data_IF_328432054266
#
_entry.id   IF_328432054266
#
_cell.length_a   1.000
_cell.length_b   1.000
_cell.length_c   1.000
_cell.angle_alpha   90.00
_cell.angle_beta   90.00
_cell.angle_gamma   90.00
#
_symmetry.space_group_name_H-M   'P 1'
#
loop_
_entity.id
_entity.type
_entity.pdbx_description
1 polymer ?
#
# COMPACT_ATOMS: atom_id res chain seq x y z
N UNK A 1 11.32 -12.34 -21.46
CA UNK A 1 11.06 -13.38 -19.94
C UNK A 1 11.12 -14.22 -19.86
N UNK A 2 12.64 -15.06 -19.30
CA UNK A 2 12.93 -16.38 -19.53
C UNK A 2 13.86 -16.93 -18.72
N UNK A 3 14.19 -15.62 -17.40
CA UNK A 3 14.71 -16.10 -16.41
C UNK A 3 14.09 -16.52 -14.69
N UNK A 4 12.58 -15.98 -15.34
CA UNK A 4 11.25 -17.07 -13.78
C UNK A 4 11.67 -18.36 -13.25
N UNK A 5 11.71 -19.31 -14.96
CA UNK A 5 11.79 -20.37 -14.64
C UNK A 5 13.08 -21.05 -13.23
N UNK A 6 14.16 -20.19 -13.75
CA UNK A 6 15.62 -20.71 -13.61
C UNK A 6 15.43 -20.14 -12.24
N UNK A 7 15.24 -18.93 -11.91
CA UNK A 7 15.10 -18.03 -10.52
C UNK A 7 13.98 -19.02 -9.65
N UNK A 8 13.23 -19.41 -9.85
CA UNK A 8 11.91 -20.40 -9.26
C UNK A 8 13.05 -21.95 -9.44
N UNK A 9 13.59 -22.30 -10.00
CA UNK A 9 14.44 -23.10 -9.90
C UNK A 9 15.63 -23.43 -8.88
N UNK A 10 16.41 -22.60 -8.91
CA UNK A 10 17.77 -22.03 -8.35
C UNK A 10 17.13 -21.82 -6.55
N UNK A 11 15.80 -21.32 -6.76
CA UNK A 11 15.49 -20.94 -5.22
C UNK A 11 14.87 -22.35 -4.42
N UNK A 12 14.08 -23.01 -5.59
CA UNK A 12 13.52 -24.41 -4.43
C UNK A 12 14.64 -25.69 -4.76
N UNK A 13 15.84 -25.36 -5.24
CA UNK A 13 17.05 -25.91 -4.93
C UNK A 13 17.54 -25.77 -3.13
N UNK A 14 17.13 -24.52 -3.39
CA UNK A 14 17.94 -23.70 -2.19
C UNK A 14 16.71 -23.84 -0.99
N UNK A 15 15.52 -24.31 -0.92
CA UNK A 15 14.78 -24.20 -0.25
C UNK A 15 14.97 -25.44 0.71
N UNK A 16 15.50 -26.55 0.23
CA UNK A 16 15.99 -27.82 0.54
C UNK A 16 16.65 -28.02 2.07
N UNK A 17 17.42 -26.94 2.13
CA UNK A 17 18.40 -26.39 3.36
C UNK A 17 17.57 -25.72 4.27
N UNK A 18 17.65 -26.05 5.18
CA UNK A 18 16.87 -25.61 6.78
C UNK A 18 16.00 -24.14 6.38
N UNK A 19 14.77 -24.06 7.23
CA UNK A 19 13.76 -23.24 7.07
C UNK A 19 14.20 -21.77 7.16
N UNK A 20 15.02 -21.78 8.06
CA UNK A 20 15.56 -20.35 8.34
C UNK A 20 16.89 -19.60 7.67
N UNK A 21 17.33 -20.43 6.63
CA UNK A 21 18.68 -20.20 5.71
C UNK A 21 17.81 -19.31 4.10
N UNK A 22 16.63 -20.37 4.08
CA UNK A 22 16.10 -19.81 3.44
C UNK A 22 15.60 -18.40 2.97
N UNK A 23 15.25 -18.15 4.53
CA UNK A 23 14.55 -17.07 4.44
C UNK A 23 15.71 -15.54 4.44
N UNK A 24 16.54 -15.84 5.10
CA UNK A 24 17.71 -14.65 4.96
C UNK A 24 18.24 -14.74 3.61
N UNK A 25 18.37 -15.73 2.86
CA UNK A 25 18.56 -16.39 1.56
C UNK A 25 17.58 -14.91 0.55
N UNK A 26 16.60 -15.36 0.72
CA UNK A 26 15.42 -14.73 0.01
C UNK A 26 15.39 -13.34 0.37
N UNK A 27 15.75 -12.58 1.88
CA UNK A 27 15.25 -11.07 1.91
C UNK A 27 17.21 -10.63 1.51
N UNK A 28 17.93 -11.66 1.18
CA UNK A 28 19.70 -10.74 0.45
C UNK A 28 19.36 -10.65 -0.77
N UNK A 29 18.73 -11.71 -1.65
CA UNK A 29 17.99 -11.52 -3.11
C UNK A 29 17.12 -9.89 -3.24
N UNK A 30 16.05 -9.96 -2.22
CA UNK A 30 15.26 -8.70 -2.33
C UNK A 30 16.02 -7.57 -2.25
N UNK A 31 16.81 -7.37 -1.62
CA UNK A 31 17.66 -6.54 -1.34
C UNK A 31 18.70 -6.34 -2.33
N UNK A 32 19.43 -7.14 -2.79
CA UNK A 32 20.59 -6.91 -4.14
C UNK A 32 19.02 -6.34 -5.18
N UNK A 33 18.57 -7.10 -5.57
CA UNK A 33 17.13 -6.55 -6.64
C UNK A 33 16.52 -4.83 -6.02
N UNK A 34 16.55 -4.58 -5.40
CA UNK A 34 16.18 -3.23 -4.78
C UNK A 34 17.48 -2.71 -5.00
N UNK A 35 18.43 -2.96 -4.79
CA UNK A 35 19.99 -1.95 -4.66
C UNK A 35 19.98 -1.96 -6.84
N UNK A 36 19.50 -2.96 -7.21
CA UNK A 36 19.62 -2.85 -8.56
C UNK A 36 18.58 -1.93 -9.27
N UNK A 37 17.21 -2.08 -8.78
CA UNK A 37 15.94 -1.53 -9.47
C UNK A 37 16.06 0.38 -9.29
N UNK A 38 16.48 0.58 -8.03
CA UNK A 38 16.24 2.02 -7.49
C UNK A 38 17.26 2.88 -8.57
N UNK A 39 18.48 2.25 -8.64
CA UNK A 39 18.98 3.51 -9.42
C UNK A 39 19.27 3.21 -10.88
N UNK A 40 18.74 2.49 -11.66
CA UNK A 40 17.92 1.56 -12.43
C UNK A 40 16.64 2.56 -13.09
N UNK A 41 15.69 2.73 -11.95
CA UNK A 41 14.51 3.74 -12.63
C UNK A 41 14.82 5.26 -12.17
N UNK A 42 15.98 5.51 -11.62
CA UNK A 42 16.34 6.96 -11.72
C UNK A 42 16.93 7.19 -13.38
N UNK A 43 18.28 6.14 -13.95
CA UNK A 43 18.75 6.51 -14.74
C UNK A 43 17.62 6.53 -15.56
N UNK A 44 16.94 5.30 -15.83
CA UNK A 44 15.78 5.59 -17.03
C UNK A 44 14.16 6.03 -16.95
N UNK A 45 14.45 6.48 -15.54
CA UNK A 45 12.77 7.76 -15.24
C UNK A 45 11.75 6.71 -15.12
N UNK A 46 12.16 5.43 -15.08
CA UNK A 46 11.05 4.34 -15.09
C UNK A 46 9.93 4.13 -14.17
N UNK A 47 8.94 4.59 -14.32
CA UNK A 47 7.65 4.70 -12.83
C UNK A 47 7.44 3.16 -12.62
N UNK A 48 7.49 2.16 -13.20
CA UNK A 48 7.12 0.23 -13.23
C UNK A 48 8.73 0.25 -12.06
N UNK A 49 9.36 0.60 -12.85
CA UNK A 49 10.99 -0.19 -11.64
C UNK A 49 10.84 0.55 -10.49
N UNK A 50 10.57 1.93 -10.53
CA UNK A 50 10.51 2.81 -9.30
C UNK A 50 9.12 1.97 -8.37
N UNK A 51 8.34 1.82 -8.56
CA UNK A 51 6.85 0.86 -8.04
C UNK A 51 7.48 -0.38 -7.65
N UNK A 52 8.17 -0.99 -8.39
CA UNK A 52 9.06 -2.90 -7.93
C UNK A 52 9.87 -2.40 -6.87
N UNK A 53 10.84 -1.40 -6.78
CA UNK A 53 11.09 -0.88 -5.47
C UNK A 53 10.56 -0.58 -4.54
N UNK A 54 10.03 0.33 -4.16
CA UNK A 54 8.87 0.16 -3.63
C UNK A 54 8.23 -0.50 -2.62
N UNK A 55 7.83 -1.45 -3.52
CA UNK A 55 7.02 -3.06 -3.36
C UNK A 55 7.99 -3.99 -2.33
N UNK A 56 9.55 -4.05 -2.84
CA UNK A 56 10.53 -4.98 -2.42
C UNK A 56 10.57 -4.03 -0.86
N UNK A 57 11.11 -2.48 -0.79
CA UNK A 57 10.89 -2.20 0.46
C UNK A 57 10.16 -2.17 1.20
N UNK A 58 8.90 -2.32 0.69
CA UNK A 58 7.51 -2.82 2.27
C UNK A 58 7.68 -4.24 2.25
N UNK A 59 8.24 -4.79 1.27
CA UNK A 59 8.37 -6.58 2.14
C UNK A 59 9.45 -6.98 2.72
N UNK A 60 10.70 -6.63 2.32
CA UNK A 60 11.65 -6.15 3.68
C UNK A 60 11.21 -5.74 4.72
N UNK A 61 10.64 -4.53 4.99
CA UNK A 61 9.91 -3.96 5.73
C UNK A 61 8.98 -4.99 6.54
N UNK A 62 8.42 -6.33 5.49
CA UNK A 62 7.54 -6.70 6.49
C UNK A 62 5.82 -7.15 5.92
N UNK A 63 5.83 -6.78 4.82
CA UNK A 63 4.66 -6.44 4.79
C UNK A 63 4.69 -7.31 3.34
N UNK A 64 3.74 -8.69 3.33
CA UNK A 64 4.05 -9.57 2.76
C UNK A 64 2.07 -9.82 1.98
N UNK A 65 2.48 -10.16 0.44
CA UNK A 65 1.51 -10.85 -0.28
C UNK A 65 1.52 -12.29 -0.41
N UNK A 66 1.10 -12.76 -0.34
CA UNK A 66 0.78 -14.50 -0.37
C UNK A 66 -0.12 -14.67 -1.36
N UNK A 67 0.07 -15.24 -2.53
CA UNK A 67 -1.38 -16.05 -3.03
C UNK A 67 -1.36 -17.10 -2.68
N UNK A 68 -2.86 -17.72 -2.19
CA UNK A 68 -2.86 -18.86 -1.52
C UNK A 68 -4.20 -19.72 -2.45
N UNK A 69 -3.81 -19.37 -4.04
CA UNK A 69 -4.53 -20.35 -5.01
C UNK A 69 -5.90 -20.04 -5.32
N UNK A 70 -6.60 -19.55 -4.24
CA UNK A 70 -8.08 -18.81 -4.68
C UNK A 70 -7.92 -17.50 -4.05
N UNK A 71 -6.78 -16.82 -3.53
CA UNK A 71 -6.78 -15.33 -3.48
C UNK A 71 -5.87 -14.87 -2.93
N UNK A 72 -5.42 -13.59 -2.44
CA UNK A 72 -4.60 -13.15 -2.07
C UNK A 72 -4.59 -13.01 -0.52
N UNK A 73 -3.57 -13.17 -0.05
CA UNK A 73 -3.76 -12.53 1.98
C UNK A 73 -2.31 -11.74 1.67
N UNK A 74 -2.95 -10.56 2.44
CA UNK A 74 -1.97 -9.43 2.59
C UNK A 74 -1.95 -8.56 3.78
N UNK A 75 -0.60 -8.70 4.23
CA UNK A 75 -0.89 -8.49 5.84
C UNK A 75 1.15 -8.66 5.98
N UNK A 76 0.83 -9.18 7.85
CA UNK A 76 2.22 -9.03 8.53
C UNK A 76 2.44 -10.29 9.39
N UNK A 77 3.56 -10.69 8.80
CA UNK A 77 3.66 -12.04 9.81
C UNK A 77 4.12 -11.99 11.58
N UNK A 78 4.35 -10.38 11.39
CA UNK A 78 4.67 -9.93 12.78
C UNK A 78 4.60 -8.53 13.12
N UNK A 79 4.20 -8.56 14.40
CA UNK A 79 3.55 -7.48 15.18
C UNK A 79 4.89 -6.19 14.75
N UNK A 80 5.64 -6.50 14.93
CA UNK A 80 7.06 -5.55 15.31
C UNK A 80 6.82 -5.15 13.79
N UNK A 81 7.29 -6.44 12.51
CA UNK A 81 7.01 -6.19 11.60
C UNK A 81 5.51 -4.96 10.71
N UNK A 82 4.46 -5.33 11.85
CA UNK A 82 3.88 -3.96 11.28
C UNK A 82 4.28 -2.88 11.56
N UNK A 83 3.99 -2.16 12.49
CA UNK A 83 4.84 -1.34 13.41
C UNK A 83 5.90 -0.70 12.51
N UNK A 84 7.19 -1.16 12.10
CA UNK A 84 8.13 -0.77 11.92
C UNK A 84 7.46 -0.20 10.06
N UNK A 85 6.69 -0.95 9.21
CA UNK A 85 6.17 -0.50 8.17
C UNK A 85 5.39 0.11 8.17
N UNK A 86 4.39 0.50 9.46
CA UNK A 86 3.20 1.62 9.98
C UNK A 86 4.45 3.01 9.41
N UNK A 87 5.16 2.90 10.27
CA UNK A 87 6.32 3.78 10.70
C UNK A 87 6.58 4.21 9.10
N UNK A 88 7.72 3.71 8.70
CA UNK A 88 8.59 3.98 7.38
C UNK A 88 7.32 4.20 6.48
N UNK A 89 6.15 3.02 6.07
CA UNK A 89 4.83 3.85 5.32
C UNK A 89 4.46 5.21 5.45
N UNK A 90 4.05 5.79 7.22
CA UNK A 90 4.10 6.56 7.25
C UNK A 90 5.09 8.42 6.91
N UNK A 91 6.21 7.92 7.26
CA UNK A 91 7.55 9.02 6.47
C UNK A 91 7.29 8.94 4.95
N UNK A 92 7.44 7.68 4.77
CA UNK A 92 7.53 7.72 2.83
C UNK A 92 6.08 8.52 2.35
N UNK A 93 5.14 8.55 2.86
CA UNK A 93 3.72 9.10 2.85
C UNK A 93 3.90 10.74 2.73
N UNK A 94 4.23 10.79 4.00
CA UNK A 94 4.62 12.56 4.55
C UNK A 94 5.62 13.35 4.20
N UNK A 95 6.59 12.58 3.64
CA UNK A 95 7.82 12.72 2.65
C UNK A 95 7.12 13.25 0.95
N UNK A 96 6.62 12.31 0.82
CA UNK A 96 6.06 12.65 -1.09
C UNK A 96 4.77 13.24 -0.84
N UNK A 97 3.74 13.70 -0.11
CA UNK A 97 3.05 14.63 -0.04
C UNK A 97 3.66 16.36 -0.08
N UNK A 98 4.66 16.09 0.90
CA UNK A 98 5.29 17.53 1.34
C UNK A 98 6.26 17.94 -0.12
N UNK A 99 6.60 16.64 -0.68
CA UNK A 99 7.63 17.33 -1.92
C UNK A 99 6.32 17.63 -2.88
N UNK A 100 5.32 16.73 -2.99
CA UNK A 100 4.01 17.40 -3.88
C UNK A 100 3.51 18.97 -3.24
N UNK A 101 3.70 19.66 -2.00
CA UNK A 101 3.12 20.53 -1.96
C UNK A 101 4.04 21.55 -2.34
N UNK A 102 5.29 21.46 -1.94
CA UNK A 102 6.30 22.64 -1.79
C UNK A 102 7.17 22.73 -3.01
N UNK A 103 6.51 22.08 -4.22
CA UNK A 103 7.11 22.23 -5.50
C UNK A 103 8.57 22.08 -5.43
N UNK A 104 9.56 21.50 -4.97
CA UNK A 104 11.19 21.70 -5.21
C UNK A 104 11.66 21.50 -6.18
N UNK A 105 12.73 22.24 -6.01
CA UNK A 105 13.86 21.96 -7.39
C UNK A 105 13.92 20.89 -8.46
N UNK A 106 14.16 21.28 -9.57
CA UNK A 106 13.56 20.05 -10.27
C UNK A 106 14.73 18.52 -10.38
N UNK A 107 16.13 18.90 -9.38
CA UNK A 107 16.94 18.48 -9.12
C UNK A 107 16.44 16.85 -8.28
N UNK A 108 15.72 17.21 -7.41
CA UNK A 108 15.05 16.68 -6.28
C UNK A 108 13.99 16.03 -7.38
N UNK A 109 13.03 16.82 -7.68
CA UNK A 109 11.73 15.95 -8.52
C UNK A 109 12.61 15.07 -9.55
N UNK A 110 13.31 15.03 -10.00
CA UNK A 110 14.41 13.83 -10.98
C UNK A 110 14.47 12.80 -10.63
N UNK A 111 15.03 12.47 -9.21
CA UNK A 111 14.95 11.66 -8.25
C UNK A 111 13.71 10.65 -7.81
N UNK A 112 12.83 11.43 -7.31
CA UNK A 112 11.25 11.03 -6.92
C UNK A 112 10.52 10.64 -7.76
N UNK A 113 10.77 11.14 -9.08
CA UNK A 113 9.22 10.72 -9.66
C UNK A 113 9.13 9.66 -10.29
N UNK A 114 10.57 8.65 -10.30
CA UNK A 114 9.69 7.27 -10.44
C UNK A 114 9.22 6.69 -9.64
N UNK A 115 9.75 6.90 -8.08
CA UNK A 115 9.12 6.73 -7.15
C UNK A 115 7.45 6.89 -6.75
N UNK A 116 7.09 7.91 -7.50
CA UNK A 116 5.54 8.76 -7.39
C UNK A 116 4.45 7.96 -6.86
N UNK A 117 4.41 6.72 -8.27
CA UNK A 117 3.37 6.18 -8.19
C UNK A 117 3.51 4.87 -7.05
N UNK A 118 4.72 4.32 -6.84
CA UNK A 118 4.88 3.59 -5.87
C UNK A 118 4.75 3.69 -3.95
N UNK A 119 5.01 4.98 -3.98
CA UNK A 119 4.96 5.71 -3.02
C UNK A 119 3.85 5.94 -2.47
N UNK A 120 3.06 6.63 -3.60
CA UNK A 120 1.41 6.80 -3.27
C UNK A 120 0.65 5.93 -3.07
N UNK A 121 0.36 4.92 -3.89
CA UNK A 121 -0.29 3.59 -4.08
C UNK A 121 0.28 2.48 -2.90
N UNK A 122 1.18 2.05 -2.95
CA UNK A 122 1.62 1.02 -2.17
C UNK A 122 1.87 1.32 -0.42
N UNK A 123 2.51 2.91 -0.82
CA UNK A 123 2.74 3.78 0.84
C UNK A 123 1.79 3.87 1.27
N UNK A 124 0.40 4.46 0.89
CA UNK A 124 -0.78 4.57 1.48
C UNK A 124 -1.68 3.32 1.79
N UNK A 125 -1.67 2.59 0.92
CA UNK A 125 -2.16 0.68 1.34
C UNK A 125 -1.55 0.52 2.29
N UNK A 126 0.13 0.57 2.53
CA UNK A 126 0.46 -0.51 3.63
C UNK A 126 0.13 0.50 4.92
N UNK A 127 0.16 2.20 5.07
CA UNK A 127 -0.42 2.99 5.79
C UNK A 127 -1.30 2.57 6.25
N UNK A 128 -2.17 2.41 5.75
CA UNK A 128 -4.10 2.54 6.19
C UNK A 128 -4.40 0.75 6.52
N UNK A 129 -3.74 0.15 6.05
CA UNK A 129 -3.72 -1.34 6.33
C UNK A 129 -3.21 -1.57 7.76
N UNK A 130 -2.24 -1.36 8.08
CA UNK A 130 -1.73 -1.12 9.49
C UNK A 130 -1.96 -1.00 10.35
N UNK A 131 -3.01 0.57 10.29
CA UNK A 131 -3.61 0.98 10.81
C UNK A 131 -5.16 0.39 11.33
N UNK A 132 -5.77 0.12 10.27
CA UNK A 132 -7.21 -0.80 10.34
C UNK A 132 -6.55 -2.06 10.92
N UNK A 133 -5.47 -2.70 10.99
CA UNK A 133 -4.99 -3.77 11.64
C UNK A 133 -5.00 -3.47 12.91
N UNK A 134 -4.56 -2.49 13.36
CA UNK A 134 -3.95 -2.28 14.92
C UNK A 134 -5.42 -1.62 15.35
N UNK A 135 -6.27 -0.73 14.37
CA UNK A 135 -7.90 -0.37 15.06
C UNK A 135 -8.15 -1.60 15.82
N UNK A 136 -8.57 -2.88 15.14
CA UNK A 136 -9.10 -3.86 15.73
C UNK A 136 -8.48 -4.52 17.37
N UNK A 137 -10.08 -4.39 18.10
CA UNK A 137 -9.91 -4.70 19.56
C UNK A 137 -9.15 -5.94 20.24
N UNK A 138 -8.75 -7.12 18.86
CA UNK A 138 -8.22 -8.55 19.63
C UNK A 138 -6.50 -7.72 19.75
N UNK A 139 -5.90 -6.86 18.95
CA UNK A 139 -4.61 -6.54 18.82
C UNK A 139 -4.41 -5.45 19.60
N UNK A 140 -4.97 -4.25 19.69
CA UNK A 140 -4.75 -2.92 20.46
C UNK A 140 -6.09 -3.08 21.42
N UNK A 141 -5.88 -2.58 23.19
CA UNK A 141 -6.52 -2.92 23.99
C UNK A 141 -6.66 -1.65 24.61
N UNK A 142 -8.05 -1.54 25.60
CA UNK A 142 -7.96 0.09 26.40
C UNK A 142 -7.51 1.26 25.44
N UNK A 143 -6.54 2.01 26.01
CA UNK A 143 -5.91 3.26 25.48
C UNK A 143 -5.19 3.33 24.18
N UNK A 144 -4.37 2.18 23.93
CA UNK A 144 -3.62 1.71 22.36
C UNK A 144 -4.72 1.50 21.34
N UNK A 145 -5.85 1.16 21.62
CA UNK A 145 -7.13 0.80 20.48
C UNK A 145 -7.46 2.05 20.56
N UNK A 146 -7.85 2.83 21.51
CA UNK A 146 -8.55 4.75 21.13
C UNK A 146 -7.38 5.48 20.31
N UNK A 147 -6.17 5.28 20.56
CA UNK A 147 -5.13 6.00 19.79
C UNK A 147 -5.09 5.32 18.27
N UNK A 148 -4.96 3.79 18.16
CA UNK A 148 -5.32 3.25 16.79
C UNK A 148 -6.75 3.70 16.29
N UNK A 149 -7.55 3.98 16.80
CA UNK A 149 -8.95 4.11 16.20
C UNK A 149 -8.96 5.92 15.63
N UNK A 150 -8.42 6.43 16.44
CA UNK A 150 -8.46 8.06 16.49
C UNK A 150 -7.06 8.63 15.26
N UNK A 151 -6.11 7.80 15.27
CA UNK A 151 -5.06 7.91 14.32
C UNK A 151 -5.32 7.58 12.80
N UNK A 152 -6.65 6.34 12.65
CA UNK A 152 -7.32 5.87 11.67
C UNK A 152 -8.28 6.92 11.16
N UNK A 153 -9.41 7.62 12.26
CA UNK A 153 -10.31 8.28 11.45
C UNK A 153 -9.51 9.75 11.40
N UNK A 154 -8.61 10.31 12.15
CA UNK A 154 -7.73 11.81 11.52
C UNK A 154 -7.01 11.19 10.15
N UNK A 155 -6.23 10.15 10.13
CA UNK A 155 -5.34 9.97 8.81
C UNK A 155 -6.03 10.15 7.66
N UNK A 156 -7.63 9.05 7.43
CA UNK A 156 -8.49 8.82 6.34
C UNK A 156 -8.81 10.52 5.71
N UNK A 157 -9.16 11.31 7.08
CA UNK A 157 -9.83 12.89 6.60
C UNK A 157 -8.67 13.51 6.59
N UNK A 158 -7.50 13.61 6.83
CA UNK A 158 -6.27 14.39 6.58
C UNK A 158 -6.08 13.85 5.00
N UNK A 159 -5.40 12.59 4.52
CA UNK A 159 -5.42 12.15 3.71
C UNK A 159 -6.46 12.35 2.26
N UNK A 160 -7.82 12.27 2.42
CA UNK A 160 -8.67 12.39 1.62
C UNK A 160 -8.85 14.23 1.19
N UNK A 161 -8.61 14.92 2.43
CA UNK A 161 -8.80 16.31 2.36
C UNK A 161 -7.18 17.13 1.38
N UNK A 162 -6.12 16.30 2.18
CA UNK A 162 -5.15 16.67 0.57
C UNK A 162 -5.09 16.64 -0.18
N UNK A 163 -5.30 14.96 -0.55
CA UNK A 163 -5.73 14.47 -1.63
C UNK A 163 -7.02 15.44 -2.98
N UNK A 164 -7.40 15.76 -1.93
CA UNK A 164 -8.77 16.76 -3.00
C UNK A 164 -7.63 18.27 -2.85
N UNK A 165 -7.32 18.50 -2.18
CA UNK A 165 -7.15 19.78 -2.31
C UNK A 165 -5.82 19.98 -3.28
N UNK A 166 -4.87 19.35 -3.02
CA UNK A 166 -3.69 19.65 -4.42
C UNK A 166 -4.03 18.28 -5.42
N UNK A 167 -4.91 17.78 -5.72
CA UNK A 167 -5.61 16.55 -7.14
C UNK A 167 -4.74 15.39 -6.92
N UNK A 168 -4.58 14.87 -5.91
CA UNK A 168 -3.54 13.68 -5.69
C UNK A 168 -4.66 12.50 -6.03
N UNK A 169 -5.46 11.93 -6.96
CA UNK A 169 -6.73 11.32 -6.83
C UNK A 169 -6.18 9.74 -5.97
N UNK A 170 -4.99 9.20 -6.35
CA UNK A 170 -4.71 7.82 -5.89
C UNK A 170 -4.66 7.89 -4.03
N UNK A 171 -4.07 9.12 -3.45
CA UNK A 171 -4.56 9.30 -2.03
C UNK A 171 -6.11 9.29 -1.24
N UNK A 172 -6.74 10.16 -2.12
CA UNK A 172 -7.96 10.31 -2.01
C UNK A 172 -8.44 9.09 -2.45
N UNK A 173 -8.46 8.41 -2.87
CA UNK A 173 -9.27 6.92 -3.55
C UNK A 173 -8.99 5.63 -2.50
N UNK A 174 -7.60 5.94 -2.06
CA UNK A 174 -7.12 4.85 -0.83
C UNK A 174 -7.56 4.65 -0.01
N UNK A 175 -7.68 6.04 0.52
CA UNK A 175 -8.04 7.01 1.79
C UNK A 175 -9.66 6.49 2.31
N UNK A 176 -10.59 7.29 0.87
CA UNK A 176 -12.28 6.64 0.87
C UNK A 176 -12.05 5.30 0.72
N UNK A 177 -11.57 4.62 -0.16
CA UNK A 177 -11.72 2.85 0.31
C UNK A 177 -11.44 2.50 1.68
N UNK A 178 -10.27 2.56 2.39
CA UNK A 178 -10.59 2.61 3.47
C UNK A 178 -11.13 2.91 4.74
N UNK A 179 -11.56 3.87 4.55
CA UNK A 179 -12.72 4.37 5.52
C UNK A 179 -14.16 3.54 5.34
N UNK A 180 -14.44 3.26 4.20
CA UNK A 180 -15.09 2.44 3.85
C UNK A 180 -15.18 1.10 4.44
N UNK A 181 -13.70 0.46 4.47
CA UNK A 181 -13.83 -0.98 5.05
C UNK A 181 -13.26 -0.58 6.57
N UNK A 182 -12.73 0.41 7.29
CA UNK A 182 -12.70 0.72 8.94
C UNK A 182 -14.60 0.77 9.09
N UNK A 183 -15.04 1.68 8.35
CA UNK A 183 -16.39 1.86 9.06
C UNK A 183 -17.48 0.10 8.90
N UNK A 184 -17.11 -0.48 8.09
CA UNK A 184 -17.53 -1.90 7.98
C UNK A 184 -17.18 -2.45 9.09
N UNK A 185 -15.72 -2.79 9.27
CA UNK A 185 -14.98 -3.02 10.62
C UNK A 185 -15.37 -2.61 11.71
N UNK A 186 -16.01 -1.59 12.55
CA UNK A 186 -16.54 -0.95 13.35
C UNK A 186 -17.96 -1.13 13.70
N UNK A 187 -18.88 -1.35 12.60
CA UNK A 187 -20.29 -1.81 12.55
C UNK A 187 -20.14 -3.13 13.16
N UNK A 188 -18.86 -4.12 12.46
CA UNK A 188 -19.22 -5.62 12.85
C UNK A 188 -19.09 -5.84 14.68
N UNK A 189 -17.62 -4.70 14.80
CA UNK A 189 -17.71 -4.92 16.17
C UNK A 189 -18.77 -4.59 16.97
N UNK A 190 -19.76 -3.48 16.56
CA UNK A 190 -21.30 -3.06 17.51
C UNK A 190 -22.41 -3.95 17.64
N UNK A 191 -22.63 -4.36 15.73
CA UNK A 191 -23.36 -5.29 15.91
C UNK A 191 -22.97 -6.91 15.77
N UNK A 192 -22.90 -7.60 16.23
CA UNK A 192 -21.99 -9.13 16.14
C UNK A 192 -23.03 -9.78 15.15
N UNK A 193 -22.89 -10.45 14.26
CA UNK A 193 -23.61 -11.38 13.54
C UNK A 193 -24.53 -10.77 12.73
N UNK A 194 -24.98 -9.31 12.28
CA UNK A 194 -25.86 -8.72 11.36
C UNK A 194 -25.07 -8.57 10.08
N UNK A 195 -25.67 -9.43 9.44
CA UNK A 195 -24.74 -9.22 7.87
C UNK A 195 -25.47 -8.12 6.96
N UNK A 196 -26.59 -7.93 6.99
CA UNK A 196 -27.45 -7.18 6.26
C UNK A 196 -26.78 -5.78 6.31
N UNK A 197 -26.05 -5.15 7.26
CA UNK A 197 -25.44 -3.62 6.71
C UNK A 197 -24.09 -4.04 5.92
N UNK A 198 -23.00 -5.32 6.28
CA UNK A 198 -22.07 -5.71 5.37
C UNK A 198 -22.59 -5.89 3.88
N UNK A 199 -23.71 -6.58 3.52
CA UNK A 199 -24.57 -6.87 2.77
C UNK A 199 -24.81 -5.00 1.33
N UNK A 200 -25.55 -3.94 2.07
CA UNK A 200 -25.20 -2.65 1.90
C UNK A 200 -23.99 -2.28 1.43
N UNK A 201 -23.55 -2.48 2.33
CA UNK A 201 -21.80 -1.88 2.33
C UNK A 201 -21.71 -2.36 0.90
N UNK A 202 -21.50 -3.83 0.61
CA UNK A 202 -21.06 -4.14 -0.48
C UNK A 202 -21.60 -3.60 -2.06
N UNK A 203 -23.11 -4.16 -1.62
CA UNK A 203 -23.91 -3.11 -2.81
C UNK A 203 -23.79 -1.45 -3.17
N UNK A 204 -22.69 -0.73 -2.15
CA UNK A 204 -22.40 0.37 -2.05
C UNK A 204 -21.04 0.37 -3.08
N UNK A 205 -20.06 -0.46 -2.80
CA UNK A 205 -18.89 -0.63 -3.24
C UNK A 205 -19.12 -1.03 -4.18
N UNK A 206 -20.08 -2.01 -4.96
CA UNK A 206 -20.35 -2.46 -6.01
C UNK A 206 -21.17 -1.44 -6.96
N UNK A 207 -22.01 -0.80 -6.76
CA UNK A 207 -22.18 0.67 -7.15
C UNK A 207 -21.46 1.57 -7.91
N UNK A 208 -20.22 1.75 -6.75
CA UNK A 208 -19.39 2.86 -6.87
C UNK A 208 -18.01 2.12 -7.77
N UNK A 209 -17.53 0.71 -7.51
CA UNK A 209 -17.05 0.16 -8.57
C UNK A 209 -17.52 -0.08 -10.10
N UNK A 210 -18.73 -0.33 -10.28
CA UNK A 210 -19.70 -0.27 -11.66
C UNK A 210 -19.72 1.31 -12.35
N UNK A 211 -20.09 2.40 -11.34
CA UNK A 211 -19.87 3.63 -11.83
C UNK A 211 -18.48 4.19 -12.09
N UNK A 212 -17.13 3.29 -11.57
CA UNK A 212 -15.52 3.54 -12.10
C UNK A 212 -15.51 3.26 -13.34
N UNK A 213 -15.95 1.87 -13.57
CA UNK A 213 -16.36 0.82 -15.02
C UNK A 213 -16.92 1.69 -15.87
N UNK A 214 -17.92 2.38 -15.84
CA UNK A 214 -18.74 2.79 -16.56
C UNK A 214 -18.42 4.53 -17.31
N UNK A 215 -16.98 4.94 -16.69
CA UNK A 215 -16.58 6.15 -16.59
C UNK A 215 -15.15 5.84 -16.57
N UNK A 216 -14.42 4.92 -17.52
CA UNK A 216 -12.91 4.63 -17.82
C UNK A 216 -12.00 6.11 -17.46
N UNK A 217 -12.63 7.55 -17.96
CA UNK A 217 -11.76 8.45 -17.67
C UNK A 217 -11.45 8.49 -16.26
N UNK A 218 -12.45 8.29 -15.59
CA UNK A 218 -12.01 8.40 -13.70
C UNK A 218 -10.99 8.07 -13.64
N UNK A 219 -10.69 6.48 -14.03
CA UNK A 219 -9.87 5.18 -13.84
C UNK A 219 -8.56 5.70 -14.69
N UNK A 220 -8.69 6.20 -15.74
CA UNK A 220 -7.38 7.11 -16.30
C UNK A 220 -6.66 7.84 -16.01
N UNK A 221 -6.98 9.08 -15.05
CA UNK A 221 -6.98 10.01 -14.68
C UNK A 221 -6.49 9.34 -13.27
N UNK A 222 -7.09 8.45 -12.45
CA UNK A 222 -6.10 7.62 -11.48
C UNK A 222 -4.83 7.35 -11.65
N UNK A 223 -4.56 6.86 -13.11
CA UNK A 223 -3.18 6.45 -13.28
C UNK A 223 -1.83 7.28 -14.09
N UNK A 224 -2.68 8.13 -14.53
CA UNK A 224 -2.35 9.32 -15.27
C UNK A 224 -2.95 10.49 -14.78
N UNK A 225 -2.38 11.37 -13.97
CA UNK A 225 -3.06 12.54 -13.36
C UNK A 225 -2.86 13.62 -14.48
N UNK A 226 -2.38 13.72 -15.60
CA UNK A 226 -2.54 14.46 -16.92
C UNK A 226 -3.63 14.28 -18.06
N UNK A 227 -4.35 12.87 -17.76
CA UNK A 227 -5.35 12.94 -18.29
C UNK A 227 -6.54 14.19 -18.49
N UNK A 228 -6.75 14.97 -17.55
CA UNK A 228 -7.49 16.42 -17.52
C UNK A 228 -7.25 18.01 -18.25
N UNK A 229 -6.07 18.01 -18.71
CA UNK A 229 -5.60 18.72 -19.28
C UNK A 229 -4.99 18.31 -20.85
N UNK A 230 -5.32 16.99 -21.26
CA UNK A 230 -5.48 16.96 -23.09
C UNK A 230 -6.74 17.11 -23.62
#
# INVERSE_FOLDING_TARGET
MGFGPCILYSLSLLSNVESTGMQQSIRISMLYCLLVLAPLAVLFQSSLMGFLSCMIWFDLCGFSIQYIGIGYSIGFETHRGLIRCLVVSFFFLSAYLSLAITNPPAHIIHFARPFSKGMTIVGSMVYFISLLILSHPWISKGRDYLCANSAMLVSLVVCAGIGSVWRIDAVTNISCTYAVLWAMEKQFEVVPGHIAPAFIFFCSLYYIAHFIQTRPHFLLCMVDPDCMTR
#
